data_IF_617208108064
#
_entry.id   IF_617208108064
#
_cell.length_a   1.000
_cell.length_b   1.000
_cell.length_c   1.000
_cell.angle_alpha   90.00
_cell.angle_beta   90.00
_cell.angle_gamma   90.00
#
_symmetry.space_group_name_H-M   'P 1'
#
loop_
_entity.id
_entity.type
_entity.pdbx_description
1 polymer ?
#
# COMPACT_ATOMS: atom_id res chain seq x y z
N UNK A 1 -66.50 34.98 -20.57
CA UNK A 1 -67.32 35.49 -21.68
C UNK A 1 -65.69 36.66 -22.16
N UNK A 2 -65.87 36.58 -23.55
CA UNK A 2 -64.99 37.27 -23.90
C UNK A 2 -63.40 37.55 -24.23
N UNK A 3 -62.63 38.05 -25.09
CA UNK A 3 -62.62 37.42 -26.70
C UNK A 3 -60.92 37.35 -27.10
N UNK A 4 -61.21 36.88 -27.98
CA UNK A 4 -59.86 36.31 -28.81
C UNK A 4 -59.48 38.18 -29.64
N UNK A 5 -58.27 38.05 -29.98
CA UNK A 5 -57.84 38.79 -30.85
C UNK A 5 -56.38 38.12 -31.18
N UNK A 6 -56.30 37.34 -32.40
CA UNK A 6 -54.77 37.36 -33.56
C UNK A 6 -54.84 38.98 -33.74
N UNK A 7 -53.43 39.02 -33.64
CA UNK A 7 -52.88 39.35 -34.88
C UNK A 7 -51.44 39.45 -35.44
N UNK A 8 -51.53 38.65 -36.61
CA UNK A 8 -50.65 38.53 -37.53
C UNK A 8 -49.54 40.00 -38.07
N UNK A 9 -48.24 40.01 -37.49
CA UNK A 9 -47.59 40.37 -37.73
C UNK A 9 -46.27 39.86 -38.73
N UNK A 10 -46.22 39.68 -39.84
CA UNK A 10 -45.30 39.65 -40.74
C UNK A 10 -43.66 40.62 -40.73
N UNK A 11 -42.90 40.65 -39.82
CA UNK A 11 -41.72 41.18 -39.65
C UNK A 11 -40.46 40.19 -40.88
N UNK A 12 -39.94 40.84 -41.63
CA UNK A 12 -38.94 40.60 -42.58
C UNK A 12 -37.76 40.34 -41.98
N UNK A 13 -37.16 39.07 -42.42
CA UNK A 13 -35.76 38.79 -42.50
C UNK A 13 -34.46 39.77 -42.06
N UNK A 14 -34.12 39.48 -40.90
CA UNK A 14 -32.81 40.26 -40.72
C UNK A 14 -31.48 38.69 -40.46
N UNK A 15 -31.22 38.28 -41.84
CA UNK A 15 -29.71 37.16 -41.64
C UNK A 15 -28.75 38.31 -40.23
N UNK A 16 -28.67 37.84 -39.00
CA UNK A 16 -27.08 38.27 -38.74
C UNK A 16 -27.26 36.63 -38.20
N UNK A 17 -26.37 36.33 -39.02
CA UNK A 17 -25.37 35.07 -38.57
C UNK A 17 -24.54 35.17 -37.27
N UNK A 18 -24.88 35.48 -36.20
CA UNK A 18 -23.86 35.67 -35.19
C UNK A 18 -23.02 34.57 -35.47
N UNK A 19 -21.90 34.47 -35.79
CA UNK A 19 -20.54 33.11 -35.82
C UNK A 19 -20.92 32.49 -34.34
N UNK A 20 -21.66 31.03 -34.56
CA UNK A 20 -21.52 30.60 -32.67
C UNK A 20 -19.91 30.92 -32.41
N UNK A 21 -20.14 31.16 -30.90
CA UNK A 21 -19.01 30.79 -29.94
C UNK A 21 -18.21 30.09 -30.57
N UNK A 22 -16.93 30.39 -31.04
CA UNK A 22 -15.86 29.70 -31.20
C UNK A 22 -15.25 28.51 -29.77
N UNK A 23 -15.38 27.58 -29.59
CA UNK A 23 -15.20 26.87 -28.12
C UNK A 23 -13.46 27.89 -28.09
N UNK A 24 -13.64 28.32 -26.89
CA UNK A 24 -12.41 28.94 -26.42
C UNK A 24 -11.14 27.76 -26.56
N UNK A 25 -10.36 27.69 -27.51
CA UNK A 25 -9.60 27.11 -26.66
C UNK A 25 -8.87 27.53 -25.89
N UNK A 26 -8.99 25.77 -24.75
CA UNK A 26 -8.10 26.11 -23.31
C UNK A 26 -6.89 27.25 -23.46
N UNK A 27 -6.68 27.92 -22.70
CA UNK A 27 -5.48 28.94 -23.09
C UNK A 27 -4.68 28.10 -22.15
N UNK A 28 -3.46 27.58 -22.75
CA UNK A 28 -2.18 26.55 -22.50
C UNK A 28 -1.50 27.49 -22.39
N UNK A 29 -0.45 28.10 -20.57
CA UNK A 29 0.27 28.07 -20.33
C UNK A 29 1.45 27.28 -20.03
N UNK A 30 2.88 27.83 -20.47
CA UNK A 30 3.82 27.07 -19.86
C UNK A 30 4.36 27.73 -18.69
N UNK A 31 4.18 26.27 -17.55
CA UNK A 31 4.52 26.33 -16.57
C UNK A 31 5.69 25.75 -15.98
N UNK A 32 6.28 26.40 -15.27
CA UNK A 32 8.11 26.03 -14.93
C UNK A 32 8.04 25.11 -13.44
N UNK A 33 8.44 24.24 -13.57
CA UNK A 33 8.45 23.32 -13.02
C UNK A 33 10.21 22.99 -12.35
N UNK A 34 10.69 23.41 -11.24
CA UNK A 34 11.85 23.12 -10.07
C UNK A 34 12.26 22.24 -9.51
N UNK A 35 12.82 21.04 -9.41
CA UNK A 35 12.95 20.25 -8.69
C UNK A 35 13.88 21.41 -7.85
N UNK A 36 13.84 20.41 -6.13
CA UNK A 36 14.94 20.86 -4.87
C UNK A 36 16.18 19.52 -5.17
N UNK A 37 17.56 20.33 -4.25
CA UNK A 37 18.13 19.00 -3.79
C UNK A 37 19.11 19.32 -4.85
N UNK A 38 19.38 19.53 -6.06
CA UNK A 38 20.44 19.56 -7.51
C UNK A 38 19.82 18.22 -8.03
N UNK A 39 18.12 17.91 -7.73
CA UNK A 39 17.53 16.58 -8.52
C UNK A 39 17.37 17.02 -10.29
N UNK A 40 17.77 16.07 -10.54
CA UNK A 40 17.27 17.09 -12.45
C UNK A 40 16.64 15.78 -13.34
N UNK A 41 15.28 16.66 -13.45
CA UNK A 41 14.41 16.06 -14.72
C UNK A 41 15.04 15.04 -15.66
N UNK A 42 14.66 13.96 -15.71
CA UNK A 42 14.94 12.95 -16.47
C UNK A 42 14.32 12.51 -17.72
N UNK A 43 14.70 12.23 -18.86
CA UNK A 43 13.43 11.58 -20.18
C UNK A 43 12.88 10.71 -19.37
N UNK A 44 11.21 10.96 -19.71
CA UNK A 44 9.97 10.35 -19.72
C UNK A 44 9.99 10.66 -18.27
N UNK A 45 10.28 11.20 -17.34
CA UNK A 45 9.46 12.03 -16.44
C UNK A 45 8.07 12.20 -16.06
N UNK A 46 7.03 12.15 -15.47
CA UNK A 46 5.83 12.18 -15.35
C UNK A 46 5.39 13.22 -14.27
N UNK A 47 5.12 14.34 -14.62
CA UNK A 47 4.18 15.03 -13.65
C UNK A 47 2.86 15.03 -13.19
N UNK A 48 2.05 14.91 -12.14
CA UNK A 48 0.53 14.61 -12.11
C UNK A 48 0.37 16.33 -11.46
N UNK A 49 -0.34 17.51 -12.64
CA UNK A 49 -0.53 18.41 -12.34
C UNK A 49 -2.57 18.40 -12.80
N UNK A 50 -3.15 18.84 -11.28
CA UNK A 50 -4.49 19.37 -11.13
C UNK A 50 -4.89 17.88 -11.34
N UNK A 51 -4.38 16.82 -11.31
CA UNK A 51 -4.93 15.34 -11.15
C UNK A 51 -4.36 14.31 -12.58
N UNK A 52 -3.96 15.55 -13.67
CA UNK A 52 -3.57 15.38 -14.86
C UNK A 52 -2.21 14.86 -14.96
N UNK A 53 -1.93 13.85 -15.95
CA UNK A 53 -0.17 13.91 -15.90
C UNK A 53 0.35 14.49 -17.42
N UNK A 54 1.57 14.64 -17.58
CA UNK A 54 2.08 15.33 -18.01
C UNK A 54 3.70 14.89 -18.60
N UNK A 55 4.25 14.60 -19.36
CA UNK A 55 5.57 14.43 -19.19
C UNK A 55 6.19 15.14 -19.51
N UNK A 56 7.98 15.28 -19.41
CA UNK A 56 8.65 16.25 -19.10
C UNK A 56 9.79 16.18 -20.75
N UNK A 57 9.24 17.65 -21.26
CA UNK A 57 10.40 16.93 -22.86
C UNK A 57 10.91 17.93 -22.70
N UNK A 58 10.90 19.34 -22.28
CA UNK A 58 11.83 20.37 -22.22
C UNK A 58 12.52 20.10 -20.82
N UNK A 59 13.79 20.58 -20.44
CA UNK A 59 14.93 20.79 -19.42
C UNK A 59 15.44 19.91 -18.77
N UNK A 60 15.27 18.59 -19.84
CA UNK A 60 15.73 17.23 -19.39
C UNK A 60 17.10 17.29 -19.18
N UNK A 61 18.14 16.53 -17.96
CA UNK A 61 18.95 17.48 -17.37
C UNK A 61 19.18 18.53 -16.65
N UNK A 62 18.01 19.19 -16.46
CA UNK A 62 18.12 20.44 -15.54
C UNK A 62 17.72 20.30 -14.55
N UNK A 63 17.21 21.15 -13.72
CA UNK A 63 16.58 21.33 -12.26
C UNK A 63 15.33 22.13 -12.92
N UNK A 64 15.55 22.41 -13.60
CA UNK A 64 14.13 23.00 -14.04
C UNK A 64 13.28 22.85 -15.54
N UNK A 65 12.34 22.12 -15.78
CA UNK A 65 11.64 22.06 -16.81
C UNK A 65 10.99 22.72 -17.44
N UNK A 66 9.54 23.00 -18.45
CA UNK A 66 8.81 23.88 -18.97
C UNK A 66 7.98 22.80 -19.73
N UNK A 67 6.52 22.77 -18.83
CA UNK A 67 5.68 21.57 -19.15
C UNK A 67 4.37 22.64 -19.85
N UNK A 68 3.87 22.53 -20.78
CA UNK A 68 2.57 22.77 -21.02
C UNK A 68 1.33 22.31 -20.88
N UNK A 69 0.76 23.23 -20.06
CA UNK A 69 -0.87 22.83 -19.13
C UNK A 69 -1.57 23.60 -19.50
N UNK A 70 -3.08 23.27 -19.62
CA UNK A 70 -4.54 24.33 -19.70
C UNK A 70 -4.00 25.37 -18.53
N UNK A 71 -4.44 26.55 -18.37
CA UNK A 71 -4.66 28.01 -17.71
C UNK A 71 -5.49 27.59 -16.80
N UNK A 72 -4.85 27.54 -14.91
CA UNK A 72 -5.62 27.37 -14.00
C UNK A 72 -5.63 28.59 -13.19
N UNK A 73 -6.45 28.68 -11.91
CA UNK A 73 -6.31 29.82 -10.86
C UNK A 73 -5.09 29.47 -9.63
N UNK A 74 -4.96 27.92 -9.66
CA UNK A 74 -4.16 27.37 -9.21
C UNK A 74 -3.72 25.92 -9.53
N UNK A 75 -2.20 25.40 -9.15
CA UNK A 75 -1.42 24.48 -9.73
C UNK A 75 -1.39 23.22 -8.78
N UNK A 76 -1.67 22.35 -8.20
CA UNK A 76 -1.45 21.30 -7.39
C UNK A 76 -0.72 20.21 -8.26
N UNK A 77 0.46 20.17 -7.98
CA UNK A 77 1.41 18.98 -8.41
C UNK A 77 2.16 18.00 -7.72
N UNK A 78 2.03 16.82 -8.37
CA UNK A 78 3.01 16.02 -7.27
C UNK A 78 4.24 15.14 -8.61
N UNK A 79 5.57 14.50 -8.31
CA UNK A 79 6.02 14.19 -9.14
C UNK A 79 6.55 13.24 -8.01
N UNK A 80 7.43 11.79 -8.69
CA UNK A 80 7.90 10.83 -8.12
C UNK A 80 6.64 9.89 -7.34
N UNK A 81 5.58 10.02 -7.41
CA UNK A 81 4.78 9.36 -6.34
C UNK A 81 4.60 7.91 -6.88
N UNK A 82 4.87 7.13 -7.16
CA UNK A 82 4.67 5.84 -7.52
C UNK A 82 3.74 5.57 -8.02
N UNK A 83 2.57 5.04 -7.36
CA UNK A 83 1.02 4.56 -7.61
C UNK A 83 0.32 5.82 -7.01
N UNK A 84 0.88 6.95 -6.81
CA UNK A 84 0.39 7.93 -6.41
C UNK A 84 -0.79 8.69 -7.13
N UNK A 85 -2.21 9.06 -6.54
CA UNK A 85 -2.85 10.16 -7.33
C UNK A 85 -3.11 11.66 -7.04
N UNK A 86 -3.48 12.03 -7.52
CA UNK A 86 -3.97 13.73 -6.77
C UNK A 86 -5.35 13.68 -8.04
N UNK A 87 -6.17 14.31 -6.31
CA UNK A 87 -7.83 14.02 -6.42
C UNK A 87 -7.94 15.77 -5.94
N UNK A 88 -8.22 17.18 -7.09
CA UNK A 88 -8.67 18.10 -6.57
C UNK A 88 -7.29 18.54 -5.84
N UNK A 89 -6.97 19.52 -4.42
CA UNK A 89 -5.86 19.58 -3.92
C UNK A 89 -5.07 18.13 -2.90
N UNK A 90 -5.76 17.42 -3.18
CA UNK A 90 -5.13 15.62 -2.31
C UNK A 90 -4.20 15.24 -2.96
N UNK A 91 -2.89 14.60 -3.06
CA UNK A 91 -2.15 13.70 -3.05
C UNK A 91 -2.76 12.83 -1.90
N UNK A 92 -2.83 11.47 -2.60
CA UNK A 92 -3.02 10.29 -2.32
C UNK A 92 -1.94 9.11 -2.67
N UNK A 93 -0.87 8.49 -1.63
CA UNK A 93 -0.17 7.64 -2.38
C UNK A 93 0.23 6.61 -1.10
N UNK A 94 1.49 5.95 -1.08
CA UNK A 94 1.55 5.06 0.11
C UNK A 94 2.82 4.42 0.06
N UNK A 95 3.81 4.56 0.72
CA UNK A 95 4.90 4.02 1.57
C UNK A 95 4.99 2.66 1.74
N UNK A 96 5.77 2.24 0.97
CA UNK A 96 5.69 0.77 1.03
C UNK A 96 6.64 0.54 2.46
N UNK A 97 6.14 -0.94 3.03
CA UNK A 97 6.51 -1.77 4.23
C UNK A 97 8.27 -1.72 4.51
N UNK A 98 8.58 -2.49 2.78
CA UNK A 98 9.90 -2.96 2.60
C UNK A 98 10.43 -1.98 0.80
N UNK A 99 11.85 -1.53 1.83
CA UNK A 99 12.58 -0.64 0.79
C UNK A 99 13.40 -2.01 0.32
N UNK A 100 13.55 -2.08 -1.36
CA UNK A 100 14.79 -2.53 -1.83
C UNK A 100 16.28 -2.01 -2.26
N UNK A 101 17.03 -1.96 -1.59
CA UNK A 101 18.09 -0.97 -1.79
C UNK A 101 19.03 -1.41 -3.61
N UNK A 102 18.80 -1.90 -4.01
CA UNK A 102 18.79 -2.36 -5.50
C UNK A 102 17.50 -1.98 -6.71
N UNK A 103 16.34 -1.62 -5.92
CA UNK A 103 15.22 -0.80 -6.87
C UNK A 103 15.49 0.96 -7.00
N UNK A 104 15.37 1.41 -7.61
CA UNK A 104 14.94 2.70 -7.95
C UNK A 104 13.47 3.01 -7.19
N UNK A 105 13.41 3.83 -6.39
CA UNK A 105 12.47 4.00 -4.83
C UNK A 105 12.16 5.34 -5.58
N UNK A 106 10.64 5.30 -5.58
CA UNK A 106 9.65 6.98 -5.84
C UNK A 106 10.15 7.81 -4.40
N UNK A 107 10.67 8.57 -4.86
CA UNK A 107 11.10 9.78 -4.04
C UNK A 107 10.00 11.22 -4.24
N UNK A 108 8.50 10.98 -3.91
CA UNK A 108 7.31 11.46 -3.70
C UNK A 108 7.86 13.43 -3.45
N UNK A 109 7.57 14.39 -4.82
CA UNK A 109 7.58 15.77 -4.10
C UNK A 109 6.24 15.99 -4.28
N UNK A 110 5.85 17.33 -3.76
CA UNK A 110 4.77 18.20 -4.23
C UNK A 110 5.19 19.77 -4.57
N UNK A 111 4.19 20.08 -4.72
CA UNK A 111 4.10 21.66 -4.94
C UNK A 111 3.00 22.18 -5.40
N UNK A 112 2.70 23.19 -5.30
CA UNK A 112 1.46 24.38 -5.09
C UNK A 112 1.74 25.64 -5.21
N UNK A 113 1.12 26.73 -6.11
CA UNK A 113 1.27 28.28 -6.83
C UNK A 113 -0.15 27.74 -7.31
N UNK A 114 -0.06 29.87 -7.20
CA UNK A 114 -1.00 30.42 -8.08
C UNK A 114 -0.45 31.06 -9.79
N UNK A 115 1.04 30.94 -9.33
CA UNK A 115 1.74 31.38 -10.64
C UNK A 115 2.18 30.12 -11.73
N UNK A 116 2.25 30.11 -12.92
CA UNK A 116 2.96 29.33 -13.88
C UNK A 116 4.62 28.66 -13.26
N UNK A 117 4.58 28.38 -11.94
CA UNK A 117 6.13 28.65 -11.44
C UNK A 117 5.48 27.29 -10.36
N UNK A 118 6.50 26.45 -10.27
CA UNK A 118 5.72 25.23 -9.18
C UNK A 118 7.53 25.39 -8.76
N UNK A 119 8.00 25.02 -7.69
CA UNK A 119 8.91 24.27 -6.97
C UNK A 119 8.64 23.11 -5.77
N UNK A 120 8.71 21.57 -6.44
CA UNK A 120 8.84 21.15 -5.64
C UNK A 120 9.56 20.86 -4.78
N UNK A 121 9.09 19.89 -3.32
CA UNK A 121 9.60 20.28 -2.02
C UNK A 121 9.66 18.42 -2.36
N UNK A 122 10.64 17.92 -1.58
CA UNK A 122 10.72 16.28 -1.01
C UNK A 122 9.66 16.33 0.06
N UNK A 123 9.31 15.39 -0.10
CA UNK A 123 8.22 14.57 1.27
C UNK A 123 8.80 13.62 1.84
N UNK A 124 10.06 13.13 1.60
CA UNK A 124 11.04 12.61 2.26
C UNK A 124 12.26 12.78 2.35
N UNK A 125 13.19 12.51 3.15
CA UNK A 125 14.75 12.98 4.01
C UNK A 125 15.00 11.40 3.69
N UNK A 126 16.99 11.35 3.93
CA UNK A 126 17.45 10.24 4.33
C UNK A 126 17.84 9.32 5.33
N UNK A 127 17.96 8.69 6.10
CA UNK A 127 18.90 8.14 6.83
C UNK A 127 19.83 7.47 6.73
N UNK A 128 21.21 7.69 6.56
CA UNK A 128 22.53 7.14 5.91
C UNK A 128 23.00 5.69 7.48
N UNK A 129 22.85 4.66 7.44
CA UNK A 129 22.93 3.95 8.38
C UNK A 129 24.43 3.57 8.12
N UNK A 130 25.75 3.55 8.83
CA UNK A 130 27.07 3.64 8.18
C UNK A 130 27.27 2.53 8.98
N UNK A 131 27.00 0.95 8.41
CA UNK A 131 26.84 0.03 9.42
C UNK A 131 28.65 -0.70 9.54
N UNK A 132 29.52 -0.71 10.10
CA UNK A 132 30.67 -1.51 10.59
C UNK A 132 30.30 -2.78 11.26
N UNK A 133 31.10 -3.55 10.73
CA UNK A 133 31.49 -5.38 11.41
C UNK A 133 32.22 -6.13 10.85
N UNK A 134 32.64 -7.25 11.10
CA UNK A 134 33.95 -7.78 10.55
C UNK A 134 33.69 -7.74 9.00
N UNK A 135 35.13 -7.91 8.27
CA UNK A 135 35.07 -7.93 7.23
C UNK A 135 34.76 -9.40 6.46
N UNK A 136 34.00 -9.45 5.62
CA UNK A 136 33.37 -10.39 4.39
C UNK A 136 32.31 -11.16 5.52
N UNK A 137 31.44 -10.19 6.98
CA UNK A 137 30.57 -10.52 6.74
C UNK A 137 29.36 -9.77 5.92
N UNK A 138 28.16 -10.23 5.69
CA UNK A 138 27.24 -9.74 4.43
C UNK A 138 25.91 -10.25 5.49
N UNK A 139 25.17 -8.51 5.26
CA UNK A 139 23.70 -8.71 5.75
C UNK A 139 23.00 -8.59 4.85
N UNK A 140 21.82 -9.26 5.09
CA UNK A 140 20.39 -9.75 4.25
C UNK A 140 19.84 -8.56 4.27
N UNK A 141 19.08 -7.87 5.40
CA UNK A 141 18.19 -7.14 6.20
C UNK A 141 18.18 -6.34 7.26
N UNK A 142 17.60 -5.36 7.54
CA UNK A 142 17.55 -4.33 8.60
C UNK A 142 16.10 -4.25 8.90
N UNK A 143 15.89 -4.43 9.43
CA UNK A 143 14.80 -3.68 10.14
C UNK A 143 14.47 -2.49 11.20
N UNK A 144 13.73 -1.69 10.69
CA UNK A 144 13.83 -0.20 11.46
C UNK A 144 12.58 -0.13 11.92
N UNK A 145 12.34 0.35 13.48
CA UNK A 145 10.81 0.59 14.02
C UNK A 145 11.46 1.96 14.74
N UNK A 146 10.61 2.74 14.40
CA UNK A 146 10.30 4.05 15.47
C UNK A 146 9.99 4.00 17.28
N UNK A 147 10.79 4.37 17.72
CA UNK A 147 10.66 3.96 19.18
C UNK A 147 9.50 4.78 20.06
N UNK A 148 9.23 6.47 19.01
CA UNK A 148 7.78 7.03 19.50
C UNK A 148 6.85 6.63 18.86
N UNK A 149 6.37 5.82 18.37
CA UNK A 149 5.43 5.05 17.41
C UNK A 149 4.91 5.71 16.27
N UNK A 150 6.14 7.30 16.25
CA UNK A 150 5.60 7.45 14.20
C UNK A 150 5.71 6.77 13.23
N UNK A 151 4.91 7.05 12.46
CA UNK A 151 4.97 6.07 11.13
C UNK A 151 5.52 6.30 10.30
N UNK A 152 6.13 4.95 9.71
CA UNK A 152 7.39 5.17 8.83
C UNK A 152 6.81 4.10 7.46
N UNK A 153 6.04 4.11 7.64
CA UNK A 153 5.08 2.85 6.44
C UNK A 153 3.79 3.24 6.34
N UNK A 154 3.02 3.36 5.07
CA UNK A 154 1.90 3.09 4.78
C UNK A 154 1.01 3.75 3.88
N UNK A 155 -0.19 4.04 3.69
CA UNK A 155 -1.14 4.72 3.22
C UNK A 155 -0.99 6.49 3.77
N UNK A 156 -1.08 7.76 2.81
CA UNK A 156 -1.03 8.51 3.23
C UNK A 156 -1.58 9.96 2.59
N UNK A 157 -2.19 10.90 2.93
CA UNK A 157 -2.63 11.95 2.22
C UNK A 157 -1.46 13.07 2.03
N UNK A 158 -1.64 13.79 1.45
CA UNK A 158 -1.30 15.26 1.65
C UNK A 158 -2.15 16.41 0.67
N UNK A 159 -2.12 17.12 1.69
CA UNK A 159 -2.88 18.41 1.22
C UNK A 159 -1.78 19.52 0.41
N UNK A 160 -2.36 19.48 -1.09
CA UNK A 160 -1.15 20.68 -1.71
C UNK A 160 -1.57 21.79 -1.60
N UNK A 161 -2.83 22.26 -0.46
CA UNK A 161 -3.16 23.42 -0.59
C UNK A 161 -2.37 24.32 0.71
N UNK A 162 -0.99 23.74 1.09
CA UNK A 162 -0.33 23.98 2.55
C UNK A 162 0.46 25.20 1.60
N UNK A 163 0.41 26.19 3.11
CA UNK A 163 0.87 27.61 2.19
C UNK A 163 2.24 27.30 2.87
N UNK A 164 3.18 26.47 4.05
CA UNK A 164 4.60 27.01 4.32
C UNK A 164 5.18 25.45 3.82
N UNK A 165 4.94 24.34 4.56
CA UNK A 165 5.36 22.81 4.50
C UNK A 165 4.62 21.99 4.35
N UNK A 166 4.10 20.98 3.22
CA UNK A 166 3.79 19.42 2.86
C UNK A 166 3.84 18.81 3.94
N UNK A 167 2.26 18.46 4.79
CA UNK A 167 2.37 17.59 5.72
C UNK A 167 1.71 16.62 5.17
N UNK A 168 2.61 15.13 6.37
CA UNK A 168 1.48 13.48 5.52
C UNK A 168 0.87 13.36 6.19
N UNK A 169 -0.16 13.31 6.05
CA UNK A 169 -1.45 12.70 6.70
C UNK A 169 -1.34 11.21 6.50
N UNK A 170 -1.27 10.54 7.56
CA UNK A 170 -1.32 9.23 8.02
C UNK A 170 -2.74 8.61 7.62
N UNK A 171 -3.25 7.56 6.70
CA UNK A 171 -5.13 7.17 7.14
C UNK A 171 -4.54 5.60 7.65
N UNK A 172 -5.54 4.58 7.96
CA UNK A 172 -5.61 3.36 8.37
C UNK A 172 -4.47 2.62 7.86
N UNK A 173 -3.54 1.86 8.11
CA UNK A 173 -2.69 0.72 7.88
C UNK A 173 -1.39 1.59 7.54
N UNK A 174 -1.04 2.33 8.68
CA UNK A 174 0.26 3.23 8.65
C UNK A 174 1.09 2.19 9.99
N UNK A 175 2.24 1.87 9.45
CA UNK A 175 3.16 1.26 10.41
C UNK A 175 4.70 2.16 11.42
N UNK A 176 4.87 1.82 12.29
CA UNK A 176 6.26 2.32 13.02
C UNK A 176 7.09 1.38 12.49
N UNK A 177 7.05 0.51 11.36
CA UNK A 177 7.78 -0.06 11.33
C UNK A 177 8.43 -0.13 9.61
N UNK A 178 9.65 -0.51 9.41
CA UNK A 178 10.34 -0.31 7.95
C UNK A 178 11.45 -1.29 7.74
N UNK A 179 11.12 -2.43 6.54
CA UNK A 179 12.50 -3.87 6.26
C UNK A 179 13.27 -2.90 5.08
N UNK A 180 14.43 -3.01 5.32
CA UNK A 180 15.25 -2.85 4.03
C UNK A 180 16.01 -3.86 4.03
N UNK A 181 15.28 -4.75 2.36
CA UNK A 181 15.82 -5.66 1.49
C UNK A 181 16.98 -5.32 0.80
N UNK A 182 18.09 -5.78 1.19
CA UNK A 182 19.65 -6.16 0.81
C UNK A 182 19.57 -7.10 -0.06
N UNK A 183 18.78 -7.99 -0.12
CA UNK A 183 18.87 -9.13 -0.86
C UNK A 183 19.41 -10.07 -0.55
N UNK A 184 19.30 -11.58 -0.74
CA UNK A 184 19.75 -12.77 -0.42
C UNK A 184 21.12 -12.72 -0.48
N UNK A 185 22.15 -12.13 -1.42
CA UNK A 185 23.61 -12.21 -1.11
C UNK A 185 24.28 -11.35 -0.19
N UNK A 186 23.15 -10.31 0.17
CA UNK A 186 23.89 -9.75 1.25
C UNK A 186 24.47 -8.42 0.25
N UNK A 187 24.79 -7.34 1.66
CA UNK A 187 25.87 -6.26 1.18
C UNK A 187 26.90 -6.25 2.14
N UNK A 188 28.27 -6.33 1.78
CA UNK A 188 29.33 -6.87 2.65
C UNK A 188 29.73 -6.06 3.49
N UNK A 189 29.99 -6.01 5.22
CA UNK A 189 30.10 -5.09 6.05
C UNK A 189 31.85 -4.72 5.82
N UNK A 190 32.11 -3.60 5.94
CA UNK A 190 33.97 -3.05 6.54
C UNK A 190 33.95 -2.30 7.74
N UNK A 191 34.95 -2.67 8.29
CA UNK A 191 35.35 -2.33 9.27
C UNK A 191 35.16 -0.65 9.59
N UNK A 192 35.48 -0.22 7.94
CA UNK A 192 35.51 1.60 8.16
C UNK A 192 33.78 1.97 8.31
N UNK A 193 33.01 0.92 8.46
CA UNK A 193 31.40 1.10 8.00
C UNK A 193 31.45 0.90 6.46
N UNK A 194 29.87 0.11 6.39
CA UNK A 194 29.36 0.43 5.20
C UNK A 194 27.80 1.00 5.01
N UNK A 195 27.55 2.75 4.12
CA UNK A 195 26.36 3.18 3.54
C UNK A 195 25.51 2.54 3.33
N UNK A 196 24.37 2.14 3.94
CA UNK A 196 22.91 1.54 3.65
C UNK A 196 22.34 2.97 4.18
N UNK A 197 21.53 3.60 2.72
CA UNK A 197 20.79 4.74 3.27
C UNK A 197 18.92 4.06 3.21
N UNK A 198 18.25 4.62 4.01
CA UNK A 198 16.64 4.50 4.15
C UNK A 198 15.81 5.81 3.82
N UNK A 199 15.34 5.48 3.00
CA UNK A 199 14.20 7.01 2.92
C UNK A 199 12.97 6.32 3.83
N UNK A 200 12.96 8.05 4.64
CA UNK A 200 12.16 7.90 5.40
C UNK A 200 11.06 9.57 5.30
N UNK A 201 10.02 9.27 5.80
CA UNK A 201 9.44 10.50 5.48
C UNK A 201 10.22 11.94 6.82
N UNK A 202 9.76 12.73 6.42
CA UNK A 202 10.65 13.88 6.40
C UNK A 202 10.08 14.23 8.05
N UNK A 203 10.71 14.54 9.34
CA UNK A 203 10.27 14.10 10.43
C UNK A 203 11.06 14.43 11.87
N UNK A 204 10.92 14.92 12.80
CA UNK A 204 11.76 14.66 14.31
C UNK A 204 11.66 13.37 14.41
N UNK A 205 12.46 12.17 14.89
CA UNK A 205 11.98 11.39 15.34
C UNK A 205 12.51 10.94 16.94
N UNK A 206 11.93 10.17 17.77
CA UNK A 206 12.65 10.08 19.25
C UNK A 206 13.72 9.02 18.73
N UNK A 207 14.05 8.36 17.91
CA UNK A 207 15.01 7.11 17.94
C UNK A 207 14.35 6.15 17.18
N UNK A 208 14.88 4.98 16.59
CA UNK A 208 15.37 4.31 16.22
C UNK A 208 15.67 2.68 17.32
N UNK A 209 15.03 1.68 16.78
CA UNK A 209 15.25 0.73 17.01
C UNK A 209 15.86 -0.15 15.86
N UNK A 210 17.08 -0.75 15.52
CA UNK A 210 17.31 -1.37 14.20
C UNK A 210 18.10 -2.93 14.92
N UNK A 211 17.38 -3.74 14.06
CA UNK A 211 17.54 -5.26 13.96
C UNK A 211 18.41 -5.53 12.62
N UNK A 212 19.26 -6.42 12.17
CA UNK A 212 20.10 -6.54 11.36
C UNK A 212 20.24 -8.32 11.30
N UNK A 213 19.89 -8.96 9.98
CA UNK A 213 20.12 -9.85 9.93
C UNK A 213 21.43 -10.35 8.71
N UNK A 214 22.17 -11.66 9.08
CA UNK A 214 23.17 -11.67 7.96
C UNK A 214 23.20 -12.83 7.13
N UNK A 215 23.98 -13.09 6.37
CA UNK A 215 23.80 -14.33 5.48
C UNK A 215 24.22 -15.89 6.35
N UNK A 216 24.90 -15.68 7.45
CA UNK A 216 25.21 -17.01 8.05
C UNK A 216 24.13 -17.23 9.38
N UNK A 217 22.60 -16.23 9.01
CA UNK A 217 21.64 -16.55 10.07
C UNK A 217 21.94 -16.22 11.69
N UNK A 218 22.97 -14.83 11.57
CA UNK A 218 23.47 -14.16 12.43
C UNK A 218 22.62 -12.73 12.75
N UNK A 219 22.00 -12.44 13.86
CA UNK A 219 21.27 -11.35 14.28
C UNK A 219 21.86 -10.50 15.28
N UNK A 220 21.61 -8.96 15.14
CA UNK A 220 21.50 -8.42 15.58
C UNK A 220 19.70 -7.72 15.95
N UNK A 221 19.85 -7.82 17.33
CA UNK A 221 18.18 -7.22 17.76
C UNK A 221 17.74 -6.27 18.15
N UNK A 222 17.64 -5.10 17.85
CA UNK A 222 16.62 -3.81 18.15
C UNK A 222 18.11 -2.58 18.93
N UNK A 223 19.03 -2.76 18.45
CA UNK A 223 19.95 -1.82 18.78
C UNK A 223 19.53 -0.35 18.72
N UNK A 224 19.45 0.46 19.57
CA UNK A 224 19.07 1.87 19.40
C UNK A 224 19.89 2.27 19.65
N UNK A 225 19.15 3.84 17.96
CA UNK A 225 19.68 4.78 17.91
C UNK A 225 18.82 6.17 18.79
N UNK A 226 19.57 7.01 18.83
CA UNK A 226 19.23 8.16 19.60
C UNK A 226 18.17 9.06 18.78
N UNK A 227 17.42 10.24 19.46
CA UNK A 227 16.19 11.14 18.57
C UNK A 227 17.46 11.35 17.00
N UNK A 228 16.78 11.73 16.12
CA UNK A 228 16.86 11.97 15.55
C UNK A 228 16.20 12.53 14.07
N UNK A 229 16.28 14.24 14.02
CA UNK A 229 15.54 14.77 13.03
C UNK A 229 16.28 14.16 11.24
N UNK A 230 14.96 14.08 10.40
CA UNK A 230 14.98 13.51 9.02
C UNK A 230 14.79 15.21 8.27
N UNK A 231 15.64 15.96 7.44
CA UNK A 231 14.85 16.80 7.07
C UNK A 231 14.39 16.53 5.77
N UNK A 232 13.67 17.42 5.31
CA UNK A 232 13.30 16.91 3.58
C UNK A 232 14.38 17.26 2.53
N UNK A 233 14.82 16.46 2.17
CA UNK A 233 15.43 15.88 1.13
C UNK A 233 17.18 15.84 1.19
N UNK A 234 17.14 15.94 2.15
CA UNK A 234 18.42 15.94 3.23
C UNK A 234 18.94 14.11 3.16
N UNK A 235 19.99 14.32 3.90
CA UNK A 235 20.60 12.73 4.43
C UNK A 235 21.30 12.71 5.56
N UNK A 236 20.66 12.64 6.99
CA UNK A 236 21.47 12.47 8.03
C UNK A 236 22.06 11.16 7.94
N UNK A 237 23.14 10.84 8.50
CA UNK A 237 24.15 9.85 8.86
C UNK A 237 24.33 9.16 10.37
N UNK A 238 24.15 8.06 10.78
CA UNK A 238 24.57 7.50 12.10
C UNK A 238 25.07 6.51 11.99
N UNK A 239 26.31 6.35 12.90
CA UNK A 239 27.09 4.77 13.20
C UNK A 239 26.53 4.00 13.61
N UNK A 240 26.31 2.30 13.29
CA UNK A 240 26.07 1.25 13.71
C UNK A 240 27.25 0.18 13.57
N UNK A 241 27.35 -0.48 14.93
CA UNK A 241 28.17 -1.80 14.67
C UNK A 241 27.40 -2.93 14.83
N UNK A 242 27.75 -3.67 13.91
CA UNK A 242 27.06 -4.77 14.10
C UNK A 242 27.89 -6.41 14.62
N UNK A 243 27.11 -6.55 15.57
CA UNK A 243 27.49 -7.38 16.60
C UNK A 243 26.19 -8.61 16.71
N UNK A 244 26.04 -9.18 16.28
CA UNK A 244 25.33 -10.86 16.21
C UNK A 244 25.40 -11.26 17.57
N UNK A 245 24.11 -11.24 17.80
CA UNK A 245 23.61 -12.15 19.40
C UNK A 245 23.68 -13.35 18.99
N UNK A 246 23.50 -14.11 20.33
CA UNK A 246 23.32 -15.56 20.10
C UNK A 246 21.91 -16.32 19.95
N UNK A 247 20.67 -15.47 19.26
CA UNK A 247 19.46 -15.63 18.90
C UNK A 247 19.39 -16.57 17.15
N UNK A 248 19.28 -17.37 17.01
CA UNK A 248 19.32 -18.26 15.65
C UNK A 248 18.10 -17.14 14.77
N UNK A 249 18.34 -17.68 13.52
CA UNK A 249 17.18 -17.64 12.27
C UNK A 249 17.08 -18.33 11.79
N UNK A 250 15.78 -18.81 11.31
CA UNK A 250 14.92 -19.37 10.04
C UNK A 250 14.81 -19.17 9.46
N UNK A 251 14.23 -20.10 8.22
CA UNK A 251 13.23 -19.48 7.00
C UNK A 251 12.39 -20.93 6.94
N UNK A 252 11.28 -20.53 6.75
CA UNK A 252 9.40 -20.79 7.22
C UNK A 252 9.52 -21.33 5.70
N UNK A 253 9.01 -22.40 5.22
CA UNK A 253 8.54 -23.18 4.02
C UNK A 253 6.86 -22.89 4.40
N UNK A 254 6.19 -22.05 3.25
CA UNK A 254 4.99 -21.53 3.44
C UNK A 254 4.38 -22.07 2.36
N UNK A 255 3.39 -22.94 2.39
CA UNK A 255 2.18 -23.78 1.32
C UNK A 255 0.74 -23.35 2.15
N UNK A 256 -0.08 -22.77 0.64
CA UNK A 256 -1.39 -22.34 1.25
C UNK A 256 -2.33 -23.56 0.91
N UNK A 257 -3.20 -23.85 1.32
CA UNK A 257 -4.42 -25.18 0.72
C UNK A 257 -4.60 -24.49 -0.78
N UNK A 258 -5.19 -25.66 -1.41
CA UNK A 258 -6.28 -25.08 -2.78
C UNK A 258 -7.26 -24.30 -2.20
N UNK A 259 -7.71 -23.37 -3.22
CA UNK A 259 -8.53 -22.38 -3.23
C UNK A 259 -10.11 -23.42 -3.11
N UNK A 260 -11.39 -22.95 -2.35
CA UNK A 260 -12.24 -23.67 -3.00
C UNK A 260 -12.81 -24.47 -4.65
N UNK A 261 -12.23 -23.25 -5.54
CA UNK A 261 -12.15 -24.13 -7.17
C UNK A 261 -11.14 -24.79 -7.36
N UNK A 262 -10.28 -25.25 -6.63
CA UNK A 262 -8.87 -26.00 -7.15
C UNK A 262 -7.64 -25.66 -7.64
N UNK A 263 -7.67 -23.94 -7.16
CA UNK A 263 -6.46 -23.43 -8.07
C UNK A 263 -5.66 -23.19 -6.61
N UNK A 264 -4.30 -23.17 -6.93
CA UNK A 264 -3.10 -23.06 -6.00
C UNK A 264 -2.79 -20.96 -5.63
N UNK A 265 -2.81 -21.32 -4.30
CA UNK A 265 -2.40 -19.69 -4.24
C UNK A 265 -0.79 -19.67 -4.51
N UNK A 266 -0.67 -19.14 -5.46
CA UNK A 266 0.96 -18.05 -5.72
C UNK A 266 1.40 -17.15 -5.26
N UNK A 267 2.35 -17.48 -4.63
CA UNK A 267 3.54 -16.54 -4.13
C UNK A 267 4.44 -15.46 -4.88
N UNK A 268 4.04 -14.38 -5.22
CA UNK A 268 4.01 -12.99 -5.73
C UNK A 268 5.66 -12.75 -5.48
N UNK A 269 6.41 -11.75 -6.32
CA UNK A 269 7.77 -11.05 -5.55
C UNK A 269 7.13 -9.68 -4.72
N UNK A 270 7.83 -9.90 -3.57
CA UNK A 270 7.50 -8.77 -2.62
C UNK A 270 6.09 -9.12 -1.69
N UNK A 271 5.57 -10.55 -2.05
CA UNK A 271 4.82 -11.43 -0.66
C UNK A 271 5.32 -11.05 0.77
N UNK A 272 4.46 -11.15 1.30
CA UNK A 272 4.69 -11.40 2.71
C UNK A 272 3.97 -12.21 3.45
N UNK A 273 4.41 -12.53 4.65
CA UNK A 273 3.76 -13.07 5.98
C UNK A 273 3.83 -12.46 7.16
N UNK A 274 2.69 -12.82 8.06
CA UNK A 274 3.05 -12.40 9.40
C UNK A 274 2.82 -13.59 10.07
N UNK A 275 4.43 -13.87 11.18
CA UNK A 275 4.79 -14.30 11.99
C UNK A 275 4.93 -13.92 13.12
N UNK A 276 3.78 -14.58 14.53
CA UNK A 276 4.12 -14.43 15.60
C UNK A 276 4.31 -12.45 15.70
N UNK A 277 2.98 -11.95 14.88
CA UNK A 277 3.18 -10.56 14.66
C UNK A 277 4.47 -10.01 13.49
N UNK A 278 5.59 -10.65 13.29
CA UNK A 278 5.90 -9.59 12.65
C UNK A 278 5.80 -9.79 11.13
N UNK A 279 6.07 -9.10 10.48
CA UNK A 279 6.00 -9.14 8.69
C UNK A 279 7.53 -9.84 7.70
N UNK A 280 7.25 -11.13 7.53
CA UNK A 280 8.27 -11.52 6.76
C UNK A 280 8.25 -11.71 5.57
N UNK A 281 9.12 -11.46 4.42
CA UNK A 281 9.31 -11.59 3.69
C UNK A 281 9.32 -12.67 2.87
N UNK A 282 8.86 -13.10 1.41
CA UNK A 282 9.26 -13.90 0.55
C UNK A 282 11.01 -13.89 0.25
N UNK A 283 11.32 -14.70 0.76
CA UNK A 283 12.88 -15.47 0.07
C UNK A 283 13.51 -15.73 -1.24
N UNK A 284 12.23 -17.00 -1.04
CA UNK A 284 12.27 -17.72 -2.44
C UNK A 284 10.91 -18.50 -2.28
N UNK A 285 10.38 -18.84 -4.01
CA UNK A 285 9.63 -19.37 -4.50
C UNK A 285 8.35 -18.76 -5.12
N UNK A 286 8.86 -17.35 -5.70
CA UNK A 286 7.91 -16.22 -6.28
C UNK A 286 7.69 -17.04 -8.03
N UNK A 287 6.49 -16.66 -8.18
CA UNK A 287 6.00 -17.61 -9.14
C UNK A 287 5.20 -18.49 -9.08
N UNK A 288 5.47 -19.76 -7.69
CA UNK A 288 5.11 -21.04 -7.48
C UNK A 288 4.19 -20.94 -5.91
N UNK A 289 3.32 -22.24 -5.65
CA UNK A 289 2.62 -22.47 -4.77
C UNK A 289 3.51 -22.48 -3.38
N UNK A 290 4.96 -22.96 -3.53
CA UNK A 290 5.79 -22.99 -2.23
C UNK A 290 6.31 -21.85 -2.14
N UNK A 291 6.59 -21.16 -0.87
CA UNK A 291 7.06 -20.17 -0.86
C UNK A 291 8.24 -20.45 0.35
N UNK A 292 9.32 -19.73 0.24
CA UNK A 292 10.38 -19.64 1.73
C UNK A 292 10.11 -18.27 1.66
N UNK A 293 10.31 -18.09 3.28
CA UNK A 293 9.66 -16.87 3.99
C UNK A 293 11.17 -16.31 4.87
N UNK A 294 11.75 -15.20 5.23
CA UNK A 294 12.42 -15.15 5.93
C UNK A 294 14.10 -14.12 5.59
N UNK A 295 15.05 -13.90 6.65
CA UNK A 295 14.97 -14.80 7.82
C UNK A 295 13.83 -14.01 8.94
N UNK A 296 13.78 -15.36 9.59
CA UNK A 296 12.65 -14.94 11.02
C UNK A 296 13.35 -15.22 12.34
N UNK A 297 13.13 -14.61 13.52
CA UNK A 297 13.69 -15.41 14.65
C UNK A 297 12.67 -17.03 14.44
N UNK A 298 14.47 -17.89 15.45
CA UNK A 298 13.61 -19.26 15.74
C UNK A 298 12.70 -19.27 16.82
N UNK A 299 11.66 -19.91 16.95
CA UNK A 299 10.36 -19.97 18.19
C UNK A 299 10.13 -21.47 18.21
N UNK A 300 9.50 -21.36 19.77
CA UNK A 300 9.35 -22.93 19.64
C UNK A 300 7.40 -23.20 18.94
N UNK A 301 7.18 -22.28 18.92
CA UNK A 301 5.37 -22.15 17.83
C UNK A 301 5.43 -20.93 16.82
N UNK A 302 5.52 -20.92 15.77
CA UNK A 302 4.77 -19.78 14.99
C UNK A 302 3.41 -19.86 14.32
N UNK A 303 2.89 -18.65 14.64
CA UNK A 303 1.33 -18.26 14.84
C UNK A 303 1.53 -17.26 13.19
N UNK A 304 1.07 -17.87 12.21
CA UNK A 304 1.14 -17.15 10.79
C UNK A 304 -0.15 -16.77 10.35
N UNK A 305 0.03 -16.02 9.57
CA UNK A 305 -1.50 -15.60 8.27
C UNK A 305 -0.53 -14.93 7.10
N UNK A 306 -1.03 -14.89 5.76
CA UNK A 306 -1.01 -14.41 4.96
C UNK A 306 -1.45 -12.93 4.97
N UNK A 307 -0.72 -12.29 4.54
CA UNK A 307 -0.97 -10.83 4.69
C UNK A 307 -1.83 -10.38 3.22
N UNK A 308 -2.95 -10.26 4.07
CA UNK A 308 -4.30 -9.53 3.47
C UNK A 308 -4.94 -8.72 3.90
N UNK A 309 -5.73 -7.43 3.17
CA UNK A 309 -6.68 -6.37 3.54
C UNK A 309 -7.87 -6.99 4.69
N UNK A 310 -7.77 -8.31 4.72
CA UNK A 310 -8.86 -8.60 5.73
C UNK A 310 -8.15 -9.58 7.22
N UNK A 311 -6.95 -9.00 7.59
CA UNK A 311 -6.07 -9.58 8.78
C UNK A 311 -5.61 -8.00 9.25
N UNK A 312 -6.28 -7.29 10.24
CA UNK A 312 -5.66 -6.92 11.14
C UNK A 312 -4.21 -6.74 12.20
N UNK A 313 -3.90 -8.05 12.31
CA UNK A 313 -2.76 -8.50 13.28
C UNK A 313 -3.40 -9.30 13.86
N UNK A 314 -1.49 -9.89 14.27
CA UNK A 314 -1.70 -11.31 15.25
C UNK A 314 -0.78 -10.55 16.71
N UNK A 315 -1.47 -10.73 17.34
CA UNK A 315 -1.07 -10.49 19.21
C UNK A 315 -1.07 -11.82 20.15
N UNK A 316 0.31 -12.56 20.01
CA UNK A 316 0.25 -13.73 20.90
C UNK A 316 -0.42 -14.56 19.74
N UNK A 317 -1.50 -15.30 20.66
CA UNK A 317 -2.06 -16.79 19.82
C UNK A 317 -3.50 -16.32 19.55
N UNK A 318 -3.67 -15.20 19.24
CA UNK A 318 -4.88 -14.81 18.65
C UNK A 318 -4.82 -13.36 16.85
N UNK A 319 -5.42 -13.93 16.54
CA UNK A 319 -5.21 -13.46 15.21
C UNK A 319 -6.41 -12.37 14.99
N UNK A 320 -6.57 -11.10 14.58
CA UNK A 320 -7.97 -10.20 14.33
C UNK A 320 -7.73 -10.39 12.87
N UNK A 321 -9.18 -10.50 12.48
CA UNK A 321 -9.95 -10.54 10.95
C UNK A 321 -10.99 -9.60 10.95
N UNK A 322 -11.28 -8.67 9.40
CA UNK A 322 -12.16 -8.42 8.90
C UNK A 322 -12.82 -8.81 7.99
N UNK A 323 -14.11 -9.59 7.93
CA UNK A 323 -14.73 -10.02 7.14
C UNK A 323 -15.77 -9.22 6.37
N UNK A 324 -15.31 -8.45 4.98
CA UNK A 324 -16.10 -7.51 4.58
C UNK A 324 -17.61 -7.54 4.30
N UNK A 325 -18.15 -6.49 5.01
CA UNK A 325 -20.06 -6.42 4.23
C UNK A 325 -19.95 -7.04 2.70
N UNK A 326 -19.16 -5.81 2.46
CA UNK A 326 -19.54 -5.58 1.16
C UNK A 326 -18.64 -5.95 0.51
N UNK A 327 -18.70 -6.61 -0.51
CA UNK A 327 -17.91 -7.44 -1.43
C UNK A 327 -18.12 -7.18 -2.98
N UNK A 328 -16.89 -7.25 -3.69
CA UNK A 328 -17.34 -6.78 -5.10
C UNK A 328 -17.10 -8.46 -5.72
N UNK A 329 -17.89 -8.39 -7.33
CA UNK A 329 -18.46 -9.44 -7.96
C UNK A 329 -16.69 -9.67 -8.98
N UNK A 330 -16.51 -10.56 -9.10
CA UNK A 330 -14.82 -11.29 -9.58
C UNK A 330 -13.84 -10.87 -8.88
N UNK A 331 -13.94 -10.15 -7.34
CA UNK A 331 -12.75 -10.15 -6.71
C UNK A 331 -12.20 -11.80 -6.64
N UNK A 332 -10.89 -11.84 -7.19
CA UNK A 332 -9.93 -12.94 -6.58
C UNK A 332 -10.56 -13.52 -5.06
N UNK A 333 -10.81 -14.70 -4.58
CA UNK A 333 -10.90 -15.63 -3.53
C UNK A 333 -9.66 -15.69 -2.48
N UNK A 334 -8.79 -15.59 -3.09
CA UNK A 334 -7.30 -15.72 -2.89
C UNK A 334 -6.56 -14.76 -1.78
N UNK A 335 -6.87 -13.67 -2.49
CA UNK A 335 -6.31 -12.13 -2.24
C UNK A 335 -7.65 -11.42 -0.69
N UNK A 336 -9.21 -12.12 -0.81
CA UNK A 336 -9.91 -11.94 0.10
C UNK A 336 -10.05 -12.73 1.15
N UNK A 337 -9.84 -14.11 0.79
CA UNK A 337 -9.87 -15.29 1.93
C UNK A 337 -8.46 -15.29 2.49
N UNK A 338 -8.38 -14.37 4.12
CA UNK A 338 -7.32 -14.63 4.63
C UNK A 338 -6.55 -16.23 5.56
N UNK A 339 -5.45 -16.41 5.31
CA UNK A 339 -5.39 -17.89 5.66
C UNK A 339 -4.75 -18.11 6.85
N UNK A 340 -4.49 -18.61 7.43
CA UNK A 340 -3.78 -18.71 9.10
C UNK A 340 -2.80 -20.22 8.90
N UNK A 341 -1.49 -20.42 9.65
CA UNK A 341 -1.24 -21.44 9.93
C UNK A 341 -0.54 -21.41 11.48
N UNK A 342 -0.52 -22.46 12.11
CA UNK A 342 0.35 -22.84 13.44
C UNK A 342 1.31 -23.92 13.23
N UNK A 343 2.58 -23.66 13.33
CA UNK A 343 3.32 -24.88 13.39
C UNK A 343 4.32 -24.91 14.54
N UNK A 344 4.73 -25.93 15.04
CA UNK A 344 6.22 -26.27 15.93
C UNK A 344 7.18 -26.35 14.94
N UNK A 345 7.19 -26.21 13.76
CA UNK A 345 8.74 -26.71 13.14
C UNK A 345 8.41 -25.36 12.01
N UNK A 346 9.38 -25.54 10.61
CA UNK A 346 10.01 -24.39 9.77
C UNK A 346 8.89 -24.50 8.65
N UNK A 347 7.71 -25.23 8.59
CA UNK A 347 6.73 -25.55 7.86
C UNK A 347 5.31 -25.18 8.08
N UNK A 348 4.76 -24.29 7.32
CA UNK A 348 3.94 -23.45 7.49
C UNK A 348 2.69 -24.07 6.84
N UNK A 349 1.68 -24.44 6.75
CA UNK A 349 0.13 -25.24 6.18
C UNK A 349 -0.64 -24.62 6.54
N UNK A 350 -1.05 -23.07 5.45
CA UNK A 350 -1.84 -22.31 5.65
C UNK A 350 -3.42 -22.90 5.26
N UNK A 351 -3.97 -22.80 5.96
CA UNK A 351 -5.56 -23.04 5.94
C UNK A 351 -6.41 -21.65 5.71
N UNK A 352 -7.61 -21.73 4.78
CA UNK A 352 -8.27 -20.38 4.60
C UNK A 352 -9.18 -20.60 6.13
N UNK A 353 -9.34 -19.17 6.91
CA UNK A 353 -10.00 -19.46 7.92
C UNK A 353 -11.75 -18.91 7.45
N UNK A 354 -12.40 -18.13 6.20
CA UNK A 354 -13.67 -18.09 6.65
C UNK A 354 -14.24 -19.51 5.19
N UNK A 355 -15.42 -19.51 5.04
CA UNK A 355 -15.71 -20.53 4.01
C UNK A 355 -16.48 -19.46 2.68
N UNK A 356 -16.38 -20.78 1.79
CA UNK A 356 -16.69 -19.51 0.00
C UNK A 356 -18.23 -20.40 0.23
N UNK A 357 -19.33 -19.07 -0.25
CA UNK A 357 -20.41 -19.84 -1.18
C UNK A 357 -20.58 -19.42 -2.14
N UNK A 358 -20.57 -20.83 -3.48
CA UNK A 358 -20.61 -20.59 -4.35
C UNK A 358 -22.39 -20.76 -5.12
N UNK A 359 -22.69 -19.10 -5.39
CA UNK A 359 -23.59 -19.08 -5.96
C UNK A 359 -23.92 -18.82 -7.25
N UNK A 360 -25.06 -19.80 -7.79
CA UNK A 360 -25.46 -19.67 -9.80
C UNK A 360 -26.90 -18.73 -9.77
N UNK A 361 -26.53 -17.94 -10.20
CA UNK A 361 -27.67 -16.69 -10.37
C UNK A 361 -27.94 -17.03 -11.95
N UNK A 362 -29.53 -17.67 -12.43
CA UNK A 362 -29.59 -17.40 -14.06
C UNK A 362 -31.03 -16.77 -13.84
N UNK A 363 -31.48 -15.89 -15.25
CA UNK A 363 -32.37 -15.16 -15.32
C UNK A 363 -32.32 -14.17 -16.66
N UNK A 364 -33.41 -13.58 -16.70
CA UNK A 364 -33.51 -12.72 -18.51
C UNK A 364 -33.09 -11.11 -17.94
N UNK A 365 -32.97 -11.15 -16.88
CA UNK A 365 -32.05 -9.98 -16.45
C UNK A 365 -30.79 -9.92 -15.93
N UNK A 366 -29.65 -8.80 -15.83
CA UNK A 366 -28.55 -8.71 -14.99
C UNK A 366 -28.75 -8.22 -13.57
N UNK A 367 -28.41 -8.98 -12.41
CA UNK A 367 -28.20 -8.64 -11.11
C UNK A 367 -27.37 -7.78 -10.65
N UNK A 368 -27.97 -6.87 -10.31
CA UNK A 368 -26.90 -5.75 -9.59
C UNK A 368 -25.87 -5.64 -8.06
N UNK A 369 -27.14 -6.16 -7.42
CA UNK A 369 -26.53 -6.73 -5.82
C UNK A 369 -27.06 -8.20 -5.52
N UNK A 370 -26.33 -9.18 -5.12
CA UNK A 370 -26.70 -10.06 -4.29
C UNK A 370 -26.88 -9.96 -2.79
N UNK A 371 -27.52 -9.49 -1.84
CA UNK A 371 -27.44 -9.95 -0.47
C UNK A 371 -27.91 -11.58 0.27
N UNK A 372 -26.72 -11.64 1.00
CA UNK A 372 -26.87 -13.05 1.60
C UNK A 372 -27.32 -12.75 2.88
N UNK A 373 -28.56 -13.08 4.17
CA UNK A 373 -28.82 -12.84 5.13
C UNK A 373 -28.45 -14.31 6.09
N UNK A 374 -27.88 -14.27 7.12
CA UNK A 374 -27.59 -14.97 8.01
C UNK A 374 -28.89 -15.08 8.56
N UNK A 375 -29.03 -16.96 8.82
CA UNK A 375 -30.42 -17.08 9.46
C UNK A 375 -30.63 -17.26 10.46
N UNK A 376 -31.23 -17.21 11.48
CA UNK A 376 -31.37 -17.20 12.95
C UNK A 376 -30.55 -16.02 13.69
N UNK A 377 -30.31 -15.06 13.04
CA UNK A 377 -29.63 -13.56 13.67
C UNK A 377 -28.06 -14.20 13.36
N UNK A 378 -27.43 -15.03 12.75
CA UNK A 378 -26.38 -15.32 12.62
C UNK A 378 -25.38 -14.16 12.08
N UNK A 379 -24.03 -13.82 12.41
CA UNK A 379 -23.04 -12.96 11.83
C UNK A 379 -22.32 -13.01 10.76
N UNK A 380 -22.35 -12.63 9.85
CA UNK A 380 -22.30 -13.16 8.53
C UNK A 380 -20.15 -12.58 8.22
N UNK A 381 -20.54 -11.44 8.43
CA UNK A 381 -19.53 -10.05 8.56
C UNK A 381 -18.86 -9.23 9.44
N UNK A 382 -17.88 -8.78 9.73
CA UNK A 382 -17.57 -7.83 10.60
C UNK A 382 -15.60 -8.01 10.93
N UNK A 383 -15.73 -7.69 12.27
CA UNK A 383 -14.21 -7.68 13.13
C UNK A 383 -14.64 -9.13 13.67
N UNK A 384 -13.86 -9.61 13.95
CA UNK A 384 -13.62 -11.16 14.83
C UNK A 384 -12.21 -11.44 14.91
N UNK A 385 -12.17 -12.51 15.56
CA UNK A 385 -10.89 -13.35 16.48
C UNK A 385 -10.43 -14.86 15.94
N UNK A 386 -9.66 -14.86 16.26
CA UNK A 386 -9.18 -16.10 15.48
C UNK A 386 -7.98 -16.74 16.91
N UNK A 387 -8.74 -17.85 17.65
CA UNK A 387 -7.65 -18.31 18.55
C UNK A 387 -6.91 -19.36 17.42
N UNK A 388 -5.65 -18.38 17.24
CA UNK A 388 -4.54 -19.69 16.78
C UNK A 388 -3.94 -20.63 17.04
N UNK A 389 -4.42 -21.14 18.95
CA UNK A 389 -4.05 -22.67 19.18
C UNK A 389 -4.87 -23.48 19.18
N UNK A 390 -6.21 -23.06 18.57
CA UNK A 390 -7.11 -23.99 18.31
C UNK A 390 -7.16 -24.99 16.91
N UNK A 391 -7.20 -26.27 16.20
CA UNK A 391 -7.17 -26.87 15.73
C UNK A 391 -7.86 -26.75 14.66
N UNK A 392 -8.88 -25.67 14.53
CA UNK A 392 -10.01 -25.77 13.70
C UNK A 392 -10.28 -24.22 12.96
N UNK A 393 -9.05 -23.24 13.64
CA UNK A 393 -9.06 -21.74 13.35
C UNK A 393 -10.38 -21.41 13.53
N UNK A 394 -11.59 -21.50 14.31
CA UNK A 394 -12.53 -20.85 14.69
C UNK A 394 -12.75 -19.27 14.43
N UNK A 395 -13.05 -18.72 13.43
CA UNK A 395 -13.53 -17.13 13.56
C UNK A 395 -14.75 -17.42 14.69
N UNK A 396 -14.39 -16.29 15.65
CA UNK A 396 -15.68 -15.42 16.90
C UNK A 396 -15.80 -14.07 15.92
N UNK A 397 -17.15 -13.78 15.54
CA UNK A 397 -17.29 -12.70 14.95
C UNK A 397 -17.55 -11.72 16.15
N UNK A 398 -17.29 -10.37 16.20
CA UNK A 398 -17.65 -9.53 17.29
C UNK A 398 -19.14 -9.49 17.46
N UNK A 399 -20.04 -8.62 18.30
CA UNK A 399 -21.02 -8.59 19.20
C UNK A 399 -22.07 -7.81 17.90
N UNK A 400 -21.36 -6.83 17.44
CA UNK A 400 -21.91 -5.84 16.50
C UNK A 400 -21.82 -6.11 14.91
N UNK A 401 -20.78 -7.75 14.59
CA UNK A 401 -20.72 -7.81 13.40
C UNK A 401 -22.68 -8.02 12.64
N UNK A 402 -22.20 -7.86 11.22
CA UNK A 402 -22.75 -7.67 10.51
C UNK A 402 -23.76 -9.58 10.05
N UNK A 403 -24.93 -9.33 10.19
CA UNK A 403 -25.57 -10.86 9.70
C UNK A 403 -26.01 -10.27 8.36
N UNK A 404 -25.62 -9.59 7.72
CA UNK A 404 -25.53 -9.46 5.69
C UNK A 404 -24.32 -9.56 5.46
N UNK A 405 -24.36 -10.07 4.10
CA UNK A 405 -22.88 -9.68 3.00
C UNK A 405 -23.97 -9.55 2.06
N UNK A 406 -23.36 -8.19 1.09
CA UNK A 406 -24.01 -7.68 0.03
C UNK A 406 -22.71 -7.78 -0.85
N UNK A 407 -22.94 -8.53 -2.01
CA UNK A 407 -22.37 -8.30 -3.09
C UNK A 407 -22.71 -7.53 -4.12
N UNK A 408 -21.86 -6.64 -4.55
CA UNK A 408 -22.17 -5.86 -5.43
C UNK A 408 -21.58 -6.27 -7.22
N UNK A 409 -22.69 -6.89 -7.75
CA UNK A 409 -22.15 -7.14 -9.21
C UNK A 409 -21.55 -5.76 -10.22
N UNK A 410 -21.71 -4.47 -10.08
CA UNK A 410 -21.26 -2.98 -10.90
C UNK A 410 -22.74 -3.00 -11.58
N UNK A 411 -22.32 -1.84 -12.53
CA UNK A 411 -23.40 -1.53 -13.21
C UNK A 411 -23.56 -2.62 -14.14
N UNK A 412 -23.13 -3.05 -14.88
CA UNK A 412 -23.42 -4.17 -16.41
C UNK A 412 -24.14 -5.50 -15.33
N UNK A 413 -23.94 -5.88 -14.24
CA UNK A 413 -24.66 -6.64 -13.72
C UNK A 413 -23.99 -8.19 -13.64
N UNK A 414 -23.71 -8.94 -12.90
CA UNK A 414 -23.37 -10.33 -13.42
C UNK A 414 -24.52 -11.32 -13.86
N UNK A 415 -24.12 -11.89 -15.13
CA UNK A 415 -25.34 -13.03 -15.51
C UNK A 415 -24.55 -14.13 -15.26
N UNK A 416 -23.82 -15.03 -14.45
CA UNK A 416 -23.55 -16.22 -14.29
C UNK A 416 -22.99 -16.77 -13.01
N UNK A 417 -22.03 -16.08 -12.31
CA UNK A 417 -21.68 -16.80 -10.93
C UNK A 417 -20.81 -15.69 -9.98
N UNK A 418 -21.32 -15.88 -8.33
CA UNK A 418 -20.80 -15.00 -7.81
C UNK A 418 -20.27 -16.29 -6.47
N UNK A 419 -18.92 -15.75 -5.92
CA UNK A 419 -18.79 -15.81 -4.70
C UNK A 419 -18.58 -15.44 -3.26
N UNK A 420 -19.11 -15.94 -2.72
CA UNK A 420 -19.09 -15.45 -1.24
C UNK A 420 -18.54 -15.22 -0.38
N UNK A 421 -17.53 -14.83 0.29
CA UNK A 421 -17.43 -15.34 1.89
C UNK A 421 -18.12 -14.95 3.14
N UNK A 422 -18.48 -16.62 3.74
CA UNK A 422 -19.13 -16.56 5.03
C UNK A 422 -18.34 -17.02 6.23
N UNK A 423 -18.38 -16.85 7.22
CA UNK A 423 -18.17 -17.41 8.73
C UNK A 423 -18.71 -19.03 8.35
N UNK A 424 -18.38 -19.58 7.97
CA UNK A 424 -18.96 -21.45 8.41
C UNK A 424 -18.71 -21.58 9.88
N UNK A 425 -20.02 -22.26 10.21
CA UNK A 425 -20.24 -22.49 11.68
C UNK A 425 -20.59 -24.33 10.99
N UNK A 426 -20.29 -25.35 11.58
CA UNK A 426 -21.17 -26.37 10.80
C UNK A 426 -22.11 -26.34 10.83
N UNK A 427 -23.16 -27.11 9.86
CA UNK A 427 -24.89 -27.21 9.55
C UNK A 427 -25.13 -26.10 8.73
N UNK A 428 -25.59 -26.23 7.93
CA UNK A 428 -27.02 -25.77 6.91
C UNK A 428 -27.71 -24.50 6.63
N UNK A 429 -26.90 -23.86 5.28
CA UNK A 429 -27.19 -23.09 4.83
C UNK A 429 -28.30 -23.72 4.30
N UNK A 430 -29.88 -23.57 4.23
CA UNK A 430 -31.04 -23.91 3.15
C UNK A 430 -31.79 -22.53 2.76
#
# INVERSE_FOLDING_TARGET
LWSLAALLMCCTSCSDSDPAPTPEEDETVSLIATLENERLWESGDEVLINGMKYTVEEGVGSAAATIKVPRAEHYYAAYDTGTGTVTENILSSEFTSTQNVSADMARPMVASSVTPALSFKNLLGSLRLNISGDNGTKITKIVLTATSGSNLTGKFSVDLAYEDTPMIEWTSEASSTLTVDLGSQGIELKEAGTPVDVLLPAASYGGFAVTIYDTKNGVMLNEKLPAIDIPSGETVSTDVTYEPGTEQVVYLKAKVEKAADGSDFIWNSGSSIYVNGEPIILYRGEGTADGEFGPCLQADSYYASTSNASIDGISGTQMRVNIPAKQEYGASLTTLNPAAATSTSTDLNFRYVAGVVKLTVSGPHAVRTIELQGKNNRRLAGDGMINMTASDFALSLNADASKSITVNCGKSGAVSYTHLRAHETDQYLV
#
